data_IF_431373972351
#
_entry.id   IF_431373972351
#
_cell.length_a   1.000
_cell.length_b   1.000
_cell.length_c   1.000
_cell.angle_alpha   90.00
_cell.angle_beta   90.00
_cell.angle_gamma   90.00
#
_symmetry.space_group_name_H-M   'P 1'
#
loop_
_entity.id
_entity.type
_entity.pdbx_description
1 polymer ?
#
# COMPACT_ATOMS: atom_id res chain seq x y z
N UNK A 1 49.37 -12.65 -32.56
CA UNK A 1 48.38 -11.27 -32.61
C UNK A 1 47.23 -12.05 -31.41
N UNK A 2 47.58 -10.95 -30.35
CA UNK A 2 46.83 -11.17 -28.98
C UNK A 2 45.31 -11.49 -29.37
N UNK A 3 44.89 -11.91 -28.41
CA UNK A 3 43.10 -12.21 -28.38
C UNK A 3 43.04 -12.77 -27.05
N UNK A 4 43.40 -12.36 -25.88
CA UNK A 4 42.71 -11.27 -24.59
C UNK A 4 41.52 -11.71 -23.99
N UNK A 5 41.81 -12.40 -22.98
CA UNK A 5 41.03 -12.71 -21.90
C UNK A 5 39.80 -12.46 -21.68
N UNK A 6 38.55 -13.61 -22.02
CA UNK A 6 37.36 -13.58 -21.74
C UNK A 6 37.23 -12.99 -20.12
N UNK A 7 36.61 -12.23 -19.85
CA UNK A 7 36.46 -11.57 -18.19
C UNK A 7 34.82 -12.70 -17.72
N UNK A 8 35.40 -13.20 -16.55
CA UNK A 8 34.25 -14.01 -15.98
C UNK A 8 33.51 -13.10 -15.95
N UNK A 9 32.22 -13.17 -16.46
CA UNK A 9 30.79 -12.63 -16.17
C UNK A 9 30.59 -12.14 -14.73
N UNK A 10 30.24 -11.49 -14.04
CA UNK A 10 30.68 -10.69 -12.94
C UNK A 10 28.77 -11.79 -12.36
N UNK A 11 28.64 -12.99 -12.24
CA UNK A 11 27.75 -13.42 -11.28
C UNK A 11 27.15 -12.80 -10.11
N UNK A 12 26.76 -11.52 -9.70
CA UNK A 12 26.39 -10.66 -9.01
C UNK A 12 25.32 -11.76 -8.63
N UNK A 13 25.00 -12.40 -7.94
CA UNK A 13 24.32 -13.56 -7.48
C UNK A 13 22.70 -12.48 -7.06
N UNK A 14 21.85 -12.35 -8.37
CA UNK A 14 20.53 -11.98 -7.97
C UNK A 14 20.29 -12.97 -6.86
N UNK A 15 19.83 -12.96 -5.43
CA UNK A 15 19.82 -13.80 -4.63
C UNK A 15 18.17 -13.69 -5.39
N UNK A 16 17.64 -14.93 -5.70
CA UNK A 16 16.33 -15.47 -6.32
C UNK A 16 15.38 -15.34 -4.99
N UNK A 17 14.39 -14.15 -4.36
CA UNK A 17 13.68 -14.33 -3.23
C UNK A 17 12.73 -15.63 -3.79
N UNK A 18 12.65 -16.63 -2.95
CA UNK A 18 11.19 -17.22 -3.19
C UNK A 18 9.87 -16.73 -3.15
N UNK A 19 9.16 -17.06 -4.69
CA UNK A 19 8.10 -15.85 -4.38
C UNK A 19 7.14 -16.63 -3.37
N UNK A 20 7.43 -17.32 -2.38
CA UNK A 20 6.42 -17.39 -1.55
C UNK A 20 6.66 -16.16 -0.47
N UNK A 21 7.77 -15.92 -0.17
CA UNK A 21 8.15 -14.91 0.80
C UNK A 21 7.51 -13.33 -0.13
N UNK A 22 8.04 -12.86 -1.09
CA UNK A 22 7.29 -11.88 -2.04
C UNK A 22 5.69 -11.74 -1.40
N UNK A 23 4.83 -13.16 -1.84
CA UNK A 23 3.47 -13.01 -1.11
C UNK A 23 3.19 -13.00 0.47
N UNK A 24 4.18 -13.41 0.59
CA UNK A 24 3.76 -12.73 2.39
C UNK A 24 3.75 -11.63 3.01
N UNK A 25 5.08 -11.08 1.75
CA UNK A 25 5.43 -9.67 2.55
C UNK A 25 3.99 -8.78 1.62
N UNK A 26 3.49 -9.24 0.80
CA UNK A 26 2.17 -8.48 -0.38
C UNK A 26 1.03 -8.55 0.54
N UNK A 27 1.01 -9.36 1.30
CA UNK A 27 -0.52 -9.63 1.81
C UNK A 27 0.19 -8.48 3.45
N UNK A 28 0.95 -9.24 4.06
CA UNK A 28 1.36 -7.71 5.22
C UNK A 28 1.46 -6.49 5.15
N UNK A 29 1.88 -6.11 3.85
CA UNK A 29 1.59 -4.33 3.73
C UNK A 29 0.57 -4.22 3.16
N UNK A 30 -0.78 -5.07 2.65
CA UNK A 30 -2.08 -4.69 2.72
C UNK A 30 -2.40 -4.46 3.85
N UNK A 31 -2.69 -5.83 4.72
CA UNK A 31 -3.54 -5.17 6.01
C UNK A 31 -2.89 -4.41 6.96
N UNK A 32 -1.46 -4.07 6.91
CA UNK A 32 -1.56 -2.74 7.73
C UNK A 32 -1.35 -1.67 7.10
N UNK A 33 -1.41 -1.24 5.64
CA UNK A 33 -1.91 -0.01 4.84
C UNK A 33 -3.47 0.19 5.24
N UNK A 34 -4.39 -1.16 5.59
CA UNK A 34 -5.70 -1.15 5.60
C UNK A 34 -5.94 -0.33 7.60
N UNK A 35 -4.81 -0.95 8.24
CA UNK A 35 -5.26 -0.64 9.55
C UNK A 35 -5.22 0.95 9.61
N UNK A 36 -4.22 1.41 8.66
CA UNK A 36 -3.49 2.75 9.06
C UNK A 36 -4.64 3.79 8.20
N UNK A 37 -5.26 3.38 6.97
CA UNK A 37 -6.26 3.95 6.76
C UNK A 37 -7.78 4.54 8.03
N UNK A 38 -7.88 3.42 8.34
CA UNK A 38 -8.86 3.29 9.11
C UNK A 38 -8.65 3.93 10.21
N UNK A 39 -7.10 4.06 11.15
CA UNK A 39 -7.20 4.99 11.75
C UNK A 39 -7.24 6.61 11.46
N UNK A 40 -6.87 6.87 10.11
CA UNK A 40 -6.78 8.45 9.56
C UNK A 40 -8.28 8.72 9.60
N UNK A 41 -9.20 7.83 8.93
CA UNK A 41 -10.53 7.69 9.13
C UNK A 41 -11.25 8.03 10.37
N UNK A 42 -10.89 8.05 11.51
CA UNK A 42 -10.94 7.96 13.03
C UNK A 42 -10.26 9.43 13.76
N UNK A 43 -9.36 9.91 12.34
CA UNK A 43 -8.75 11.32 13.12
C UNK A 43 -7.74 10.60 13.86
N UNK A 44 -7.20 9.43 14.16
CA UNK A 44 -5.95 9.65 15.03
C UNK A 44 -4.68 9.24 14.10
N UNK A 45 -4.22 9.97 14.99
CA UNK A 45 -2.53 10.81 14.49
C UNK A 45 -2.17 8.89 14.33
N UNK A 46 -1.31 8.51 12.86
CA UNK A 46 -1.13 7.32 12.89
C UNK A 46 1.00 7.55 13.54
N UNK A 47 1.10 5.89 13.61
CA UNK A 47 2.94 6.18 14.37
C UNK A 47 3.77 6.84 13.52
N UNK A 48 4.79 7.57 14.40
CA UNK A 48 5.65 8.20 13.70
C UNK A 48 6.84 6.87 13.19
N UNK A 49 7.07 6.93 11.81
CA UNK A 49 8.25 5.95 11.32
C UNK A 49 7.46 5.17 10.23
N UNK A 50 5.80 5.29 10.17
CA UNK A 50 5.52 4.85 9.06
C UNK A 50 5.81 4.55 7.68
N UNK A 51 6.14 3.28 7.33
CA UNK A 51 6.68 2.96 6.03
C UNK A 51 5.97 3.38 4.87
N UNK A 52 4.37 3.22 4.99
CA UNK A 52 3.30 3.01 3.84
C UNK A 52 2.45 4.27 4.01
N UNK A 53 2.61 5.49 4.35
CA UNK A 53 2.26 6.29 5.10
C UNK A 53 1.17 7.14 3.79
N UNK A 54 1.66 7.23 2.41
CA UNK A 54 1.69 7.94 1.47
C UNK A 54 -0.27 6.51 0.84
N UNK A 55 0.11 5.71 0.92
CA UNK A 55 -0.41 4.56 0.65
C UNK A 55 -2.17 4.50 1.50
N UNK A 56 -1.78 4.59 2.49
CA UNK A 56 -2.86 4.58 4.02
C UNK A 56 -3.14 5.88 3.63
N UNK A 57 -3.26 6.92 3.28
CA UNK A 57 -3.60 8.14 2.87
C UNK A 57 -4.31 8.06 1.57
N UNK A 58 -3.67 7.82 0.68
CA UNK A 58 -4.97 7.75 -0.13
C UNK A 58 -6.21 6.90 -0.36
N UNK A 59 -5.60 5.61 0.30
CA UNK A 59 -6.65 4.67 0.45
C UNK A 59 -7.85 5.27 1.61
N UNK A 60 -7.54 5.84 2.47
CA UNK A 60 -8.42 6.71 3.75
C UNK A 60 -9.16 7.51 2.95
N UNK A 61 -8.81 8.41 2.11
CA UNK A 61 -9.35 9.32 1.00
C UNK A 61 -10.51 9.00 -0.27
N UNK A 62 -9.89 7.54 -0.27
CA UNK A 62 -11.36 7.23 -1.17
C UNK A 62 -12.39 6.72 -0.37
N UNK A 63 -12.12 6.04 0.38
CA UNK A 63 -13.26 5.44 1.52
C UNK A 63 -13.76 6.63 2.23
N UNK A 64 -13.01 7.73 2.46
CA UNK A 64 -13.88 8.59 2.69
C UNK A 64 -15.15 9.50 2.03
N UNK A 65 -14.31 9.59 0.41
CA UNK A 65 -14.92 10.01 -0.69
C UNK A 65 -16.64 9.00 -0.95
N UNK A 66 -16.21 7.82 -0.28
CA UNK A 66 -17.08 6.88 -0.37
C UNK A 66 -18.37 7.01 0.63
N UNK A 67 -18.41 7.27 1.58
CA UNK A 67 -18.97 7.44 3.09
C UNK A 67 -19.51 8.70 2.91
N UNK A 68 -18.45 10.07 1.94
CA UNK A 68 -19.59 11.29 2.04
C UNK A 68 -20.63 10.80 1.00
N UNK A 69 -20.37 10.13 -0.37
CA UNK A 69 -21.34 9.82 -1.10
C UNK A 69 -22.89 9.25 -0.45
N UNK A 70 -22.12 8.28 0.30
CA UNK A 70 -23.32 7.50 0.84
C UNK A 70 -24.37 8.59 2.38
N UNK A 71 -23.79 9.54 2.54
CA UNK A 71 -24.28 10.27 3.49
C UNK A 71 -24.83 11.23 2.89
N UNK A 72 -24.72 11.44 1.56
CA UNK A 72 -25.10 12.89 0.87
C UNK A 72 -26.58 12.17 0.21
N UNK A 73 -26.12 10.60 -0.12
CA UNK A 73 -27.72 9.86 -0.59
C UNK A 73 -28.91 9.76 0.45
N UNK A 74 -28.00 9.48 1.83
CA UNK A 74 -29.10 9.44 3.04
C UNK A 74 -29.79 10.75 3.37
N UNK A 75 -29.32 11.83 2.74
CA UNK A 75 -29.51 13.48 3.44
C UNK A 75 -30.41 13.51 2.56
N UNK A 76 -30.83 12.65 0.81
CA UNK A 76 -31.36 13.28 -0.09
C UNK A 76 -32.98 12.21 0.42
N UNK A 77 -32.63 11.10 0.87
CA UNK A 77 -33.46 10.47 1.05
C UNK A 77 -34.48 11.06 2.46
N UNK A 78 -33.94 11.21 3.63
CA UNK A 78 -34.59 12.46 4.54
C UNK A 78 -35.79 13.36 4.04
N UNK A 79 -34.83 14.04 3.27
CA UNK A 79 -35.72 15.53 2.73
C UNK A 79 -37.32 14.85 2.07
N UNK A 80 -37.79 13.81 1.74
CA UNK A 80 -38.65 13.18 1.42
C UNK A 80 -39.79 12.79 2.66
N UNK A 81 -39.38 12.40 3.92
CA UNK A 81 -39.78 12.09 5.01
C UNK A 81 -40.71 13.05 5.55
#
# INVERSE_FOLDING_TARGET
>A
MSRKDASPQSSASARRIPVRILSGITVQLHRNTHKQAEQILRGEQPAKGLQYAKRAKKLASERKATIDLDNEHLSEIEKYR
#
